data_IF_122653719104
#
_entry.id   IF_122653719104
#
_cell.length_a   1.000
_cell.length_b   1.000
_cell.length_c   1.000
_cell.angle_alpha   90.00
_cell.angle_beta   90.00
_cell.angle_gamma   90.00
#
_symmetry.space_group_name_H-M   'P 1'
#
loop_
_entity.id
_entity.type
_entity.pdbx_description
1 polymer ?
#
# COMPACT_ATOMS: atom_id res chain seq x y z
N UNK A 1 16.24 -7.55 -4.45
CA UNK A 1 15.35 -6.74 -4.17
C UNK A 1 14.57 -7.02 -5.81
N UNK A 2 13.21 -7.19 -5.91
CA UNK A 2 12.58 -7.02 -7.44
C UNK A 2 11.31 -5.63 -7.17
N UNK A 3 10.94 -5.52 -8.04
CA UNK A 3 10.25 -4.48 -8.12
C UNK A 3 8.72 -5.08 -7.70
N UNK A 4 7.93 -6.25 -7.58
CA UNK A 4 7.33 -6.45 -7.16
C UNK A 4 6.80 -6.29 -5.51
N UNK A 5 8.22 -6.30 -4.87
CA UNK A 5 8.82 -6.58 -3.69
C UNK A 5 8.68 -4.98 -3.35
N UNK A 6 9.23 -3.90 -3.90
CA UNK A 6 8.95 -2.54 -4.14
C UNK A 6 7.60 -2.08 -3.64
N UNK A 7 6.56 -2.67 -4.57
CA UNK A 7 5.20 -2.48 -4.69
C UNK A 7 4.44 -3.21 -3.64
N UNK A 8 5.17 -3.76 -3.28
CA UNK A 8 4.24 -4.77 -1.83
C UNK A 8 4.85 -3.56 -0.41
N UNK A 9 6.17 -3.29 -0.48
CA UNK A 9 7.15 -2.47 0.57
C UNK A 9 6.00 -0.91 0.13
N UNK A 10 5.53 -0.69 -0.58
CA UNK A 10 5.11 1.13 -0.61
C UNK A 10 3.63 0.67 -0.02
N UNK A 11 2.48 -0.56 -0.46
CA UNK A 11 1.25 -0.81 0.01
C UNK A 11 1.72 -1.02 1.79
N UNK A 12 2.20 -1.93 1.97
CA UNK A 12 2.47 -1.76 3.22
C UNK A 12 2.92 -0.53 3.96
N UNK A 13 3.65 0.31 3.59
CA UNK A 13 3.93 1.62 4.45
C UNK A 13 2.64 2.38 4.32
N UNK A 14 1.95 2.26 2.96
CA UNK A 14 0.36 3.13 2.95
C UNK A 14 -0.80 2.20 4.23
N UNK A 15 -0.51 1.41 4.63
CA UNK A 15 -1.30 0.60 5.39
C UNK A 15 -1.16 1.24 6.44
N UNK A 16 0.40 0.98 7.17
CA UNK A 16 0.83 1.15 8.32
C UNK A 16 0.64 2.91 8.44
N UNK A 17 0.36 3.34 7.64
CA UNK A 17 -0.53 4.68 7.85
C UNK A 17 -1.86 5.10 7.80
N UNK A 18 -2.08 4.45 6.66
CA UNK A 18 -3.72 4.65 6.68
C UNK A 18 -4.80 3.78 6.80
N UNK A 19 -4.15 2.50 7.53
CA UNK A 19 -5.03 1.16 8.29
C UNK A 19 -5.09 0.91 6.82
N UNK A 20 -6.72 -0.35 6.91
CA UNK A 20 -7.01 -1.16 6.13
C UNK A 20 -7.85 -0.46 5.00
N UNK A 21 -8.19 0.55 4.81
CA UNK A 21 -9.01 1.37 3.97
C UNK A 21 -7.60 1.08 3.01
N UNK A 22 -5.98 1.12 3.20
CA UNK A 22 -5.33 1.50 2.33
C UNK A 22 -5.28 -0.38 1.78
N UNK A 23 -5.34 -1.27 1.82
CA UNK A 23 -5.35 -3.10 1.97
C UNK A 23 -5.52 -2.79 0.25
N UNK A 24 -4.98 -3.77 -0.79
CA UNK A 24 -5.33 -3.64 -2.25
C UNK A 24 -6.45 -4.96 -2.33
N UNK A 25 -7.06 -4.79 -2.85
CA UNK A 25 -7.81 -5.50 -3.93
C UNK A 25 -7.68 -6.95 -4.09
N UNK A 26 -6.61 -7.14 -3.55
CA UNK A 26 -5.23 -8.71 -3.98
C UNK A 26 -5.71 -9.66 -3.10
N UNK A 27 -6.14 -10.75 -2.93
CA UNK A 27 -6.33 -11.91 -2.10
C UNK A 27 -5.16 -12.51 -2.34
N UNK A 28 -4.52 -12.82 -2.79
CA UNK A 28 -2.87 -13.07 -2.50
C UNK A 28 -1.69 -12.05 -1.65
N UNK A 29 -1.93 -10.95 -1.82
CA UNK A 29 -1.29 -10.04 -1.02
C UNK A 29 -1.75 -9.94 0.42
N UNK A 30 -3.47 -9.97 0.85
CA UNK A 30 -4.06 -10.45 2.05
C UNK A 30 -3.48 -11.22 2.73
N UNK A 31 -3.57 -12.65 2.19
CA UNK A 31 -3.43 -13.62 2.54
C UNK A 31 -2.00 -13.98 3.11
N UNK A 32 -0.75 -13.33 2.15
CA UNK A 32 0.15 -13.54 2.42
C UNK A 32 0.89 -12.45 3.38
N UNK A 33 0.38 -11.70 4.09
CA UNK A 33 0.04 -10.94 5.06
C UNK A 33 -0.83 -10.77 6.54
N UNK A 34 -1.39 -11.75 6.36
CA UNK A 34 -2.41 -12.53 7.33
C UNK A 34 -3.84 -11.16 7.45
N UNK A 35 -3.85 -10.50 6.34
CA UNK A 35 -4.78 -9.15 6.48
C UNK A 35 -6.20 -9.42 6.04
N UNK A 36 -6.54 -10.55 5.19
CA UNK A 36 -7.66 -11.24 4.53
C UNK A 36 -9.07 -11.09 5.36
N UNK A 37 -9.04 -11.69 6.47
CA UNK A 37 -10.54 -11.23 7.84
C UNK A 37 -10.45 -9.89 7.99
N UNK A 38 -9.13 -8.97 8.57
CA UNK A 38 -9.15 -7.62 9.13
C UNK A 38 -9.89 -7.23 7.89
N UNK A 39 -9.82 -7.20 6.39
CA UNK A 39 -9.74 -6.45 5.45
C UNK A 39 -11.40 -6.47 5.19
N UNK A 40 -11.87 -7.67 5.14
CA UNK A 40 -13.10 -7.92 5.43
C UNK A 40 -14.03 -7.88 6.34
N UNK A 41 -13.81 -7.49 7.21
CA UNK A 41 -14.72 -7.14 8.58
C UNK A 41 -14.40 -5.35 8.76
N UNK A 42 -13.76 -4.90 8.31
CA UNK A 42 -13.66 -3.63 7.92
C UNK A 42 -14.38 -3.35 7.07
N UNK A 43 -14.49 -3.72 6.06
CA UNK A 43 -15.80 -3.34 4.94
C UNK A 43 -17.61 -3.56 5.89
N UNK A 44 -17.43 -4.57 6.64
CA UNK A 44 -19.21 -4.95 7.44
C UNK A 44 -18.66 -3.47 8.04
N UNK A 45 -17.97 -3.36 8.65
CA UNK A 45 -17.75 -2.33 9.55
C UNK A 45 -18.47 -0.81 9.65
N UNK A 46 -17.46 -0.90 8.03
CA UNK A 46 -17.81 0.76 7.22
C UNK A 46 -19.45 0.94 6.82
N UNK A 47 -19.87 -0.51 6.60
CA UNK A 47 -21.42 -0.48 5.97
C UNK A 47 -22.17 -0.43 6.98
N UNK A 48 -21.82 -0.69 8.31
CA UNK A 48 -22.72 -0.32 9.81
C UNK A 48 -22.21 1.03 10.25
N UNK A 49 -21.39 1.77 9.78
CA UNK A 49 -21.03 2.84 10.50
C UNK A 49 -20.19 2.73 11.61
N UNK A 50 -19.83 1.39 11.79
CA UNK A 50 -18.63 1.31 12.91
C UNK A 50 -17.38 1.45 12.85
N UNK A 51 -17.03 2.08 13.91
CA UNK A 51 -15.48 2.81 13.75
C UNK A 51 -14.66 1.71 13.94
N UNK A 52 -13.22 1.83 12.57
CA UNK A 52 -12.44 0.65 12.06
C UNK A 52 -11.07 0.48 12.84
N UNK A 53 -11.10 1.55 14.13
CA UNK A 53 -9.61 2.06 14.29
C UNK A 53 -9.05 0.80 14.92
N UNK A 54 -9.91 -0.22 15.41
CA UNK A 54 -9.15 -1.18 16.25
C UNK A 54 -8.53 -2.48 15.39
N UNK A 55 -9.02 -2.27 14.39
CA UNK A 55 -8.97 -3.26 13.13
C UNK A 55 -7.73 -2.44 12.47
N UNK A 56 -7.46 -1.50 12.24
CA UNK A 56 -6.53 -0.66 11.90
C UNK A 56 -5.37 -0.95 12.54
N UNK A 57 -5.39 -0.71 14.17
CA UNK A 57 -4.31 -0.92 14.72
C UNK A 57 -3.49 -2.75 14.97
N UNK A 58 -4.84 -3.73 14.59
CA UNK A 58 -4.62 -4.83 14.41
C UNK A 58 -3.62 -5.39 12.98
N UNK A 59 -4.31 -4.28 12.09
CA UNK A 59 -3.14 -4.80 10.90
C UNK A 59 -1.97 -3.98 10.72
N UNK A 60 -1.88 -3.10 11.76
CA UNK A 60 -0.61 -2.11 10.97
C UNK A 60 0.38 -3.12 12.30
N UNK A 61 -0.11 -3.97 13.61
CA UNK A 61 0.69 -4.99 14.51
C UNK A 61 1.01 -5.96 13.25
N UNK A 62 0.11 -6.44 12.78
CA UNK A 62 0.55 -8.26 11.60
C UNK A 62 2.15 -7.33 10.92
N UNK A 63 1.89 -6.25 9.98
CA UNK A 63 2.36 -5.81 8.81
C UNK A 63 3.64 -5.28 9.33
N UNK A 64 4.08 -5.15 10.63
CA UNK A 64 5.20 -4.10 11.54
C UNK A 64 6.21 -4.77 11.00
N UNK A 65 6.10 -6.16 11.32
CA UNK A 65 7.41 -6.77 11.21
C UNK A 65 7.79 -7.10 9.28
N UNK A 66 7.29 -6.84 8.39
CA UNK A 66 7.61 -6.89 7.19
C UNK A 66 7.89 -5.43 6.68
N UNK A 67 7.78 -4.68 7.53
CA UNK A 67 8.45 -3.43 7.19
C UNK A 67 9.63 -2.80 6.71
N UNK A 68 10.51 -2.84 5.52
CA UNK A 68 12.25 -2.27 5.66
C UNK A 68 12.27 -0.87 4.86
N UNK A 69 13.58 -0.66 5.25
CA UNK A 69 14.05 1.01 4.66
C UNK A 69 13.97 0.55 3.04
N UNK A 70 13.57 1.41 2.40
CA UNK A 70 13.52 1.13 0.79
C UNK A 70 13.42 2.73 0.47
N UNK A 71 14.26 3.46 -0.64
CA UNK A 71 13.93 4.09 -1.21
C UNK A 71 13.34 4.03 -3.11
N UNK A 72 12.90 3.25 -3.08
CA UNK A 72 12.32 2.47 -4.05
C UNK A 72 13.31 2.66 -5.66
N UNK A 73 14.42 2.16 -5.83
CA UNK A 73 15.27 2.37 -6.78
C UNK A 73 14.67 1.86 -8.41
N UNK A 74 14.23 0.80 -8.00
CA UNK A 74 12.99 0.32 -9.57
C UNK A 74 11.74 0.46 -9.58
N UNK A 75 10.96 1.30 -8.75
CA UNK A 75 10.01 2.08 -9.48
C UNK A 75 10.09 3.54 -9.73
N UNK A 76 11.11 3.95 -8.84
CA UNK A 76 11.79 5.77 -9.86
C UNK A 76 12.08 4.82 -11.23
N UNK A 77 13.00 4.01 -11.17
CA UNK A 77 13.55 3.64 -12.79
C UNK A 77 12.59 3.47 -13.80
N UNK A 78 11.31 2.70 -12.89
CA UNK A 78 10.09 2.54 -14.06
C UNK A 78 9.47 3.33 -14.31
N UNK A 79 9.14 4.54 -13.20
CA UNK A 79 9.26 6.03 -13.39
C UNK A 79 9.51 7.09 -14.67
N UNK A 80 10.80 6.90 -14.37
CA UNK A 80 11.44 7.51 -15.57
C UNK A 80 11.49 6.97 -17.04
N UNK A 81 11.09 5.62 -17.02
CA UNK A 81 11.33 4.83 -18.28
C UNK A 81 10.33 4.93 -19.00
N UNK A 82 8.60 4.82 -18.08
CA UNK A 82 7.61 4.03 -18.49
C UNK A 82 6.52 5.22 -17.94
N UNK A 83 6.92 6.41 -17.56
CA UNK A 83 5.91 7.03 -17.05
C UNK A 83 4.72 6.70 -15.76
N UNK A 84 4.02 7.99 -15.37
CA UNK A 84 3.22 8.23 -14.57
C UNK A 84 2.33 7.17 -14.80
N UNK A 85 1.36 6.78 -16.11
CA UNK A 85 0.84 5.34 -16.76
C UNK A 85 1.22 4.14 -16.04
N UNK A 86 2.15 4.01 -16.91
CA UNK A 86 2.21 2.71 -16.76
C UNK A 86 2.66 2.17 -14.82
N UNK A 87 3.62 3.02 -14.10
CA UNK A 87 3.39 2.85 -12.96
C UNK A 87 2.34 2.72 -11.89
N UNK A 88 1.37 3.47 -12.64
CA UNK A 88 -0.47 3.33 -11.74
C UNK A 88 -0.68 2.00 -12.17
N UNK A 89 -0.53 1.26 -13.29
CA UNK A 89 -0.98 -0.23 -13.45
C UNK A 89 -0.05 -1.24 -12.44
N UNK A 90 0.60 -0.91 -12.36
CA UNK A 90 1.48 -1.84 -11.20
C UNK A 90 1.20 -1.03 -9.52
N UNK A 91 0.68 -0.10 -9.80
CA UNK A 91 0.19 0.29 -7.94
C UNK A 91 -1.39 -0.18 -7.93
N UNK A 92 -1.75 -0.99 -8.63
CA UNK A 92 -3.82 -1.23 -8.08
C UNK A 92 -4.35 0.31 -8.97
N UNK A 93 -3.95 0.70 -9.84
CA UNK A 93 -4.72 1.93 -10.12
C UNK A 93 -4.93 3.20 -9.21
N UNK A 94 -4.41 2.72 -7.92
CA UNK A 94 -4.24 3.57 -6.31
C UNK A 94 -3.65 4.62 -6.04
N UNK A 95 -4.19 5.85 -6.56
CA UNK A 95 -4.09 7.22 -6.43
C UNK A 95 -3.03 7.51 -4.77
N UNK A 96 -3.23 7.05 -3.58
CA UNK A 96 -2.91 6.95 -2.62
C UNK A 96 -1.46 6.17 -2.46
N UNK A 97 -0.95 5.38 -3.21
CA UNK A 97 0.21 4.74 -3.29
C UNK A 97 1.17 5.38 -4.11
N UNK A 98 0.82 5.89 -5.31
CA UNK A 98 1.52 7.00 -6.20
C UNK A 98 1.89 8.02 -5.50
N UNK A 99 1.10 8.79 -4.69
CA UNK A 99 1.24 9.89 -3.55
C UNK A 99 2.11 9.34 -2.41
N UNK A 100 2.15 8.33 -2.26
CA UNK A 100 3.01 7.61 -1.11
C UNK A 100 4.19 7.63 -1.67
N UNK A 101 4.34 6.78 -2.67
CA UNK A 101 5.98 7.13 -3.39
C UNK A 101 6.33 8.16 -3.50
N UNK A 102 5.81 9.17 -4.43
CA UNK A 102 6.31 10.21 -4.65
C UNK A 102 7.37 11.31 -3.09
N UNK A 103 6.22 11.37 -2.39
CA UNK A 103 6.45 11.84 -0.63
C UNK A 103 7.69 10.98 -0.46
N UNK A 104 8.06 9.69 -0.78
CA UNK A 104 9.07 8.55 -0.51
C UNK A 104 10.24 9.08 -0.96
N UNK A 105 10.56 9.47 -2.24
CA UNK A 105 11.31 9.24 -3.37
C UNK A 105 11.70 10.94 -3.51
N UNK A 106 10.87 11.92 -2.72
CA UNK A 106 11.29 12.83 -2.83
C UNK A 106 11.48 13.35 -4.18
N UNK A 107 10.12 12.80 -5.27
CA UNK A 107 9.84 13.65 -6.53
C UNK A 107 8.56 14.05 -6.51
N UNK A 108 8.89 15.68 -6.32
CA UNK A 108 7.87 16.40 -5.98
C UNK A 108 7.22 16.17 -7.41
N UNK A 109 5.66 16.44 -6.99
CA UNK A 109 4.65 16.83 -7.94
C UNK A 109 4.90 18.04 -8.67
N UNK A 110 5.70 17.40 -10.23
CA UNK A 110 5.51 18.16 -11.34
C UNK A 110 4.15 18.42 -11.76
N UNK A 111 3.16 19.35 -11.15
CA UNK A 111 2.09 19.77 -11.82
C UNK A 111 2.03 21.02 -12.48
#
# INVERSE_FOLDING_TARGET
>A
MTIEQEIEQLVLKCIALDGLKACPKDLAFLEKYGLKNLYFFSLEYAMEGTDTTVLDSKAKGLIRWYLYSTDFPLLRQKYEREGKAELMKCLYLEERYFRKFLESTGQEDGL
#
